data_IF_922701338733
#
_entry.id   IF_922701338733
#
_cell.length_a   1.000
_cell.length_b   1.000
_cell.length_c   1.000
_cell.angle_alpha   90.00
_cell.angle_beta   90.00
_cell.angle_gamma   90.00
#
_symmetry.space_group_name_H-M   'P 1'
#
loop_
_entity.id
_entity.type
_entity.pdbx_description
1 polymer ?
#
# COMPACT_ATOMS: atom_id res chain seq x y z
N UNK A 1 14.66 51.11 -6.18
CA UNK A 1 14.77 49.99 -5.31
C UNK A 1 14.84 48.70 -5.46
N UNK A 2 16.26 48.33 -5.34
CA UNK A 2 16.55 47.16 -5.52
C UNK A 2 16.80 45.87 -4.23
N UNK A 3 15.91 45.19 -4.02
CA UNK A 3 15.60 44.22 -2.99
C UNK A 3 16.61 43.26 -3.24
N UNK A 4 17.76 43.29 -2.99
CA UNK A 4 18.55 42.04 -2.58
C UNK A 4 17.90 41.02 -1.29
N UNK A 5 17.61 40.14 -2.32
CA UNK A 5 17.32 38.00 -1.32
C UNK A 5 18.66 38.01 -0.82
N UNK A 6 18.46 38.17 0.56
CA UNK A 6 18.95 37.38 1.93
C UNK A 6 18.89 35.91 1.18
N UNK A 7 20.06 35.41 0.78
CA UNK A 7 20.36 33.82 1.10
C UNK A 7 20.19 33.30 2.29
N UNK A 8 19.33 32.54 2.51
CA UNK A 8 19.07 31.75 4.14
C UNK A 8 20.45 30.89 3.67
N UNK A 9 21.46 31.45 5.01
CA UNK A 9 22.78 30.44 5.15
C UNK A 9 22.48 29.50 6.07
N UNK A 10 21.30 28.87 6.51
CA UNK A 10 21.37 27.80 7.68
C UNK A 10 21.44 26.44 7.18
N UNK A 11 22.59 26.40 8.09
CA UNK A 11 23.21 24.70 8.31
C UNK A 11 22.11 23.82 8.85
N UNK A 12 21.60 22.57 8.82
CA UNK A 12 20.67 21.56 9.40
C UNK A 12 21.81 20.55 10.48
N UNK A 13 21.89 20.32 11.90
CA UNK A 13 22.82 19.73 12.71
C UNK A 13 22.25 18.51 12.92
N UNK A 14 22.11 17.44 13.06
CA UNK A 14 21.38 16.35 13.82
C UNK A 14 22.33 16.32 14.83
N UNK A 15 21.93 15.90 15.75
CA UNK A 15 22.06 15.00 17.27
C UNK A 15 22.46 13.43 16.88
N UNK A 16 24.06 12.74 16.88
CA UNK A 16 23.98 11.12 16.80
C UNK A 16 23.05 10.50 17.81
N UNK A 17 22.98 11.25 18.83
CA UNK A 17 22.32 10.20 20.17
C UNK A 17 21.15 10.34 20.69
N UNK A 18 20.52 11.69 20.12
CA UNK A 18 18.82 11.63 19.88
C UNK A 18 17.89 11.94 18.83
N UNK A 19 19.05 12.09 17.89
CA UNK A 19 18.78 12.30 16.11
C UNK A 19 17.83 13.98 16.22
N UNK A 20 17.70 14.64 17.23
CA UNK A 20 17.32 16.28 16.70
C UNK A 20 17.88 16.99 15.92
N UNK A 21 17.11 17.58 15.55
CA UNK A 21 17.17 18.34 13.94
C UNK A 21 17.87 20.16 14.56
N UNK A 22 19.31 20.45 15.29
CA UNK A 22 19.70 22.27 15.36
C UNK A 22 19.75 22.78 13.91
N UNK A 23 18.87 23.87 13.97
CA UNK A 23 19.26 25.09 13.01
C UNK A 23 20.13 26.30 13.20
N UNK A 24 21.24 26.13 12.39
CA UNK A 24 22.35 27.08 13.20
C UNK A 24 22.50 28.67 11.82
N UNK A 25 21.71 29.60 12.28
CA UNK A 25 21.75 30.57 11.65
C UNK A 25 23.11 31.45 11.02
N UNK A 26 24.16 31.09 11.41
CA UNK A 26 25.03 32.24 11.60
C UNK A 26 26.00 30.64 11.47
N UNK A 27 26.76 30.37 10.45
CA UNK A 27 27.63 29.34 9.78
C UNK A 27 28.80 30.32 10.34
N UNK A 28 29.49 31.38 10.37
CA UNK A 28 30.81 31.85 10.07
C UNK A 28 31.03 31.70 11.56
N UNK A 29 30.27 32.12 12.59
CA UNK A 29 30.28 31.46 14.34
C UNK A 29 30.97 30.15 14.38
N UNK A 30 30.78 29.26 14.02
CA UNK A 30 30.93 27.96 14.28
C UNK A 30 32.81 28.24 13.30
N UNK A 31 33.54 28.12 14.49
CA UNK A 31 34.85 27.22 14.31
C UNK A 31 35.15 26.01 14.24
N UNK A 32 36.11 25.67 13.40
CA UNK A 32 36.80 24.10 13.62
C UNK A 32 36.95 23.85 15.22
N UNK A 33 36.96 23.09 15.62
CA UNK A 33 36.93 22.25 17.17
C UNK A 33 36.66 23.12 17.98
N UNK A 34 35.44 23.51 17.91
CA UNK A 34 34.64 23.90 18.92
C UNK A 34 33.35 22.77 19.32
N UNK A 35 33.32 22.75 20.91
CA UNK A 35 32.36 21.75 21.16
C UNK A 35 31.30 22.70 21.58
N UNK A 36 30.23 22.16 21.02
CA UNK A 36 28.24 22.29 21.59
C UNK A 36 27.72 21.37 22.07
N UNK A 37 26.74 21.15 23.05
CA UNK A 37 26.15 20.10 23.74
C UNK A 37 24.41 20.32 23.29
N UNK A 38 23.95 19.19 22.90
CA UNK A 38 22.50 19.45 21.90
C UNK A 38 21.52 19.25 22.97
N UNK A 39 20.96 20.19 22.80
CA UNK A 39 20.40 21.67 23.31
C UNK A 39 19.21 20.33 24.57
N UNK A 40 18.87 19.05 23.84
CA UNK A 40 17.80 18.30 24.26
C UNK A 40 18.03 17.02 25.36
N UNK A 41 19.52 16.11 24.96
CA UNK A 41 20.37 15.12 25.40
C UNK A 41 21.36 15.61 26.07
N UNK A 42 22.17 17.00 26.15
CA UNK A 42 22.79 17.34 26.75
C UNK A 42 24.62 16.55 26.15
N UNK A 43 24.35 15.87 25.31
CA UNK A 43 25.48 14.76 24.05
C UNK A 43 26.64 16.51 23.60
N UNK A 44 27.86 16.49 24.23
CA UNK A 44 28.76 16.96 23.75
C UNK A 44 28.87 16.73 21.91
N UNK A 45 28.85 17.46 20.80
CA UNK A 45 29.54 17.03 19.60
C UNK A 45 30.36 17.97 19.00
N UNK A 46 31.33 17.75 18.61
CA UNK A 46 32.62 18.14 17.72
C UNK A 46 32.23 18.54 16.83
N UNK A 47 32.62 20.18 16.43
CA UNK A 47 31.81 20.81 15.07
C UNK A 47 33.30 20.37 14.18
N UNK A 48 33.51 19.23 13.50
CA UNK A 48 34.56 18.77 12.05
C UNK A 48 34.28 19.72 10.96
N UNK A 49 35.52 20.44 10.93
CA UNK A 49 35.91 20.93 9.57
C UNK A 49 35.48 20.87 8.54
N UNK A 50 34.35 21.36 8.05
CA UNK A 50 33.67 21.50 6.45
C UNK A 50 35.19 21.48 5.89
N UNK A 51 35.33 20.40 4.50
CA UNK A 51 36.16 20.55 3.39
C UNK A 51 36.04 22.02 3.06
N UNK A 52 37.34 22.72 2.66
CA UNK A 52 37.19 24.11 2.35
C UNK A 52 36.44 24.41 0.63
N UNK A 53 35.16 25.14 1.05
CA UNK A 53 34.97 25.36 -0.31
C UNK A 53 35.68 25.81 -1.43
N UNK A 54 35.89 25.48 -2.76
CA UNK A 54 36.82 25.77 -3.56
C UNK A 54 36.82 27.38 -3.82
N UNK A 55 38.27 28.41 -3.83
CA UNK A 55 38.24 29.36 -4.43
C UNK A 55 37.05 30.06 -5.33
N UNK A 56 36.42 30.80 -4.97
CA UNK A 56 35.73 31.45 -6.27
C UNK A 56 36.78 31.78 -7.85
N UNK A 57 36.28 31.24 -8.86
CA UNK A 57 36.79 31.42 -9.99
C UNK A 57 36.76 33.13 -10.58
N UNK A 58 38.22 33.66 -10.32
CA UNK A 58 37.99 34.61 -11.55
C UNK A 58 36.64 35.31 -12.88
N UNK A 59 36.08 35.88 -12.84
CA UNK A 59 34.55 35.82 -14.07
C UNK A 59 36.03 35.72 -15.34
N UNK A 60 35.13 34.87 -16.26
CA UNK A 60 36.03 35.27 -17.54
C UNK A 60 35.69 36.27 -18.17
N UNK A 61 36.52 36.58 -19.09
CA UNK A 61 36.84 37.76 -20.06
C UNK A 61 36.04 37.37 -21.19
N UNK A 62 34.89 38.40 -21.59
CA UNK A 62 34.31 38.43 -22.81
C UNK A 62 35.19 38.00 -24.20
N UNK A 63 34.98 36.63 -24.66
CA UNK A 63 35.48 36.62 -25.90
C UNK A 63 34.22 36.00 -26.61
N UNK A 64 33.59 37.02 -27.13
CA UNK A 64 32.67 37.08 -28.71
C UNK A 64 33.24 35.88 -29.80
N UNK A 65 32.73 34.24 -29.50
CA UNK A 65 32.86 33.75 -31.13
C UNK A 65 31.77 32.92 -31.23
N UNK A 66 30.67 32.47 -32.23
CA UNK A 66 29.79 31.99 -32.28
C UNK A 66 29.86 30.67 -32.31
N UNK A 67 29.03 29.62 -31.31
CA UNK A 67 29.11 28.61 -30.76
C UNK A 67 28.12 27.91 -31.77
N UNK A 68 29.18 26.73 -32.39
CA UNK A 68 28.74 26.06 -33.31
C UNK A 68 27.54 24.78 -32.73
N UNK A 69 26.71 24.42 -33.53
CA UNK A 69 25.83 23.26 -32.82
C UNK A 69 26.53 21.79 -33.18
N UNK A 70 27.09 21.77 -31.75
CA UNK A 70 27.59 20.47 -31.88
C UNK A 70 27.26 20.12 -29.97
N UNK A 71 25.80 19.64 -30.15
CA UNK A 71 25.15 18.95 -28.66
C UNK A 71 25.68 17.01 -28.44
N UNK A 72 26.21 16.79 -29.30
CA UNK A 72 26.32 15.46 -29.35
C UNK A 72 27.13 14.62 -28.09
N UNK A 73 28.72 15.74 -27.81
CA UNK A 73 29.50 15.05 -27.35
C UNK A 73 29.64 15.27 -25.86
N UNK A 74 29.20 16.02 -25.18
CA UNK A 74 28.64 16.31 -23.83
C UNK A 74 27.83 15.18 -23.72
N UNK A 75 26.75 14.54 -23.91
CA UNK A 75 25.72 13.50 -23.83
C UNK A 75 26.80 12.07 -23.44
N UNK A 76 27.61 12.33 -24.93
CA UNK A 76 28.42 11.10 -25.26
C UNK A 76 29.60 10.83 -24.10
N UNK A 77 30.00 12.38 -23.86
CA UNK A 77 31.34 12.09 -22.17
C UNK A 77 30.64 11.49 -20.89
N UNK A 78 29.07 12.45 -20.94
CA UNK A 78 28.54 11.65 -20.24
C UNK A 78 27.71 10.23 -19.90
N UNK A 79 27.43 9.99 -20.81
CA UNK A 79 27.61 8.24 -21.19
C UNK A 79 28.63 7.20 -20.65
N UNK A 80 29.91 7.70 -21.51
CA UNK A 80 31.17 6.94 -21.18
C UNK A 80 31.34 6.90 -19.77
N UNK A 81 31.14 8.10 -18.98
CA UNK A 81 31.65 8.71 -17.55
C UNK A 81 31.10 7.60 -16.80
N UNK A 82 29.67 7.25 -17.02
CA UNK A 82 28.70 6.50 -16.11
C UNK A 82 28.82 4.78 -16.75
N UNK A 83 29.73 4.77 -17.84
CA UNK A 83 29.90 3.29 -18.54
C UNK A 83 31.21 2.78 -17.89
N UNK A 84 32.41 3.82 -17.57
CA UNK A 84 33.78 3.66 -17.17
C UNK A 84 33.72 3.57 -15.64
N UNK A 85 32.44 3.98 -14.97
CA UNK A 85 32.55 3.77 -13.57
C UNK A 85 31.85 2.25 -13.52
N UNK A 86 32.84 0.98 -13.71
CA UNK A 86 32.03 0.17 -13.71
C UNK A 86 31.35 -0.60 -13.44
N UNK A 87 29.67 -0.15 -13.55
CA UNK A 87 28.75 -0.55 -12.51
C UNK A 87 28.38 -1.29 -11.92
N UNK A 88 29.13 -1.48 -10.77
CA UNK A 88 28.75 -1.94 -9.78
C UNK A 88 27.28 -1.75 -9.40
N UNK A 89 26.24 -2.62 -9.64
CA UNK A 89 24.74 -2.71 -9.03
C UNK A 89 24.63 -2.41 -7.79
N UNK A 90 24.69 -1.31 -7.14
CA UNK A 90 24.99 -1.55 -5.47
C UNK A 90 23.38 -1.74 -5.14
N UNK A 91 23.85 -3.40 -4.69
CA UNK A 91 22.15 -3.85 -4.16
C UNK A 91 22.10 -3.21 -2.65
N UNK A 92 21.26 -2.68 -2.52
CA UNK A 92 20.75 -2.62 -1.18
C UNK A 92 19.26 -3.33 -0.73
N UNK A 93 19.45 -3.78 0.67
CA UNK A 93 18.64 -4.88 1.40
C UNK A 93 17.90 -4.14 2.30
N UNK A 94 16.28 -4.60 2.18
CA UNK A 94 15.36 -4.05 3.38
C UNK A 94 15.61 -5.34 4.70
N UNK A 95 15.92 -4.57 5.79
CA UNK A 95 16.19 -5.01 7.02
C UNK A 95 15.32 -4.60 7.94
N UNK A 96 14.44 -5.22 8.96
CA UNK A 96 13.65 -5.41 9.55
C UNK A 96 14.25 -5.39 11.07
N UNK A 97 13.88 -4.86 11.73
CA UNK A 97 14.23 -4.79 13.24
C UNK A 97 13.27 -4.52 14.40
N UNK A 98 12.27 -4.86 14.57
CA UNK A 98 10.92 -5.50 14.63
C UNK A 98 11.16 -7.19 15.66
N UNK A 99 10.85 -7.11 16.80
CA UNK A 99 10.86 -8.71 17.10
C UNK A 99 9.30 -8.84 17.34
N UNK A 100 9.14 -10.09 16.90
CA UNK A 100 7.59 -10.79 16.88
C UNK A 100 6.72 -10.56 18.45
N UNK A 101 7.82 -10.47 19.88
CA UNK A 101 7.18 -10.49 21.11
C UNK A 101 6.36 -9.32 21.03
N UNK A 102 7.43 -7.97 20.72
CA UNK A 102 7.03 -6.27 20.74
C UNK A 102 5.71 -6.60 19.72
N UNK A 103 5.45 -6.87 18.75
CA UNK A 103 4.23 -6.23 17.72
C UNK A 103 2.95 -7.38 18.70
N UNK A 104 3.07 -8.75 19.05
CA UNK A 104 2.25 -9.66 19.50
C UNK A 104 2.06 -8.41 20.57
N UNK A 105 2.91 -8.14 21.42
CA UNK A 105 2.24 -7.15 23.06
C UNK A 105 1.54 -5.73 21.92
N UNK A 106 1.93 -5.21 21.14
CA UNK A 106 1.22 -4.01 20.86
C UNK A 106 -0.51 -4.60 20.02
N UNK A 107 -0.29 -5.58 19.53
CA UNK A 107 -1.77 -6.16 18.89
C UNK A 107 -2.34 -6.54 19.95
N UNK A 108 -2.03 -7.21 21.23
CA UNK A 108 -3.24 -7.99 22.36
C UNK A 108 -3.26 -6.28 23.04
N UNK A 109 -2.87 -5.50 23.45
CA UNK A 109 -2.64 -4.23 24.31
C UNK A 109 -3.94 -3.43 23.58
N UNK A 110 -3.51 -3.16 21.78
CA UNK A 110 -4.86 -2.87 20.92
C UNK A 110 -5.92 -3.30 20.99
N UNK A 111 -5.90 -5.04 20.84
CA UNK A 111 -7.04 -5.82 21.29
C UNK A 111 -7.75 -5.33 21.75
N UNK A 112 -7.56 -5.77 23.27
CA UNK A 112 -8.11 -5.32 24.48
C UNK A 112 -8.79 -4.04 24.59
N UNK A 113 -8.27 -2.67 24.47
CA UNK A 113 -8.57 -1.81 24.51
C UNK A 113 -9.67 -1.44 23.13
N UNK A 114 -9.62 -1.94 21.69
CA UNK A 114 -10.55 -2.04 20.54
C UNK A 114 -11.82 -2.74 21.39
N UNK A 115 -11.94 -3.48 22.28
CA UNK A 115 -12.98 -4.39 22.69
C UNK A 115 -13.71 -3.47 24.08
N UNK A 116 -12.92 -3.22 24.78
CA UNK A 116 -13.76 -1.96 25.67
C UNK A 116 -14.27 -0.94 25.66
N UNK A 117 -13.56 0.05 24.14
CA UNK A 117 -13.95 0.86 24.05
C UNK A 117 -15.04 0.69 22.41
N UNK A 118 -15.30 -0.48 22.57
CA UNK A 118 -16.91 -0.75 21.32
C UNK A 118 -16.17 -0.52 19.93
N UNK A 119 -14.63 -0.60 19.62
CA UNK A 119 -14.36 -0.63 18.20
C UNK A 119 -13.60 0.68 18.00
N UNK A 120 -14.21 1.66 18.94
CA UNK A 120 -13.46 3.25 18.73
C UNK A 120 -11.94 3.35 18.86
N UNK A 121 -11.39 2.34 19.58
CA UNK A 121 -9.58 2.38 19.45
C UNK A 121 -9.31 1.58 18.45
N UNK A 122 -10.03 1.32 17.31
CA UNK A 122 -9.16 0.42 16.25
C UNK A 122 -8.37 1.47 15.25
N UNK A 123 -8.22 2.95 15.33
CA UNK A 123 -8.19 3.74 14.47
C UNK A 123 -6.50 4.04 14.84
N UNK A 124 -6.45 4.49 16.60
CA UNK A 124 -4.93 4.29 17.40
C UNK A 124 -4.40 3.00 16.84
N UNK A 125 -5.02 1.73 17.15
CA UNK A 125 -4.52 0.36 17.38
C UNK A 125 -3.78 0.58 15.94
N UNK A 126 -4.55 0.52 14.20
CA UNK A 126 -4.47 0.66 13.57
C UNK A 126 -2.88 1.73 13.08
N UNK A 127 -2.84 2.79 13.43
CA UNK A 127 -1.86 3.86 13.51
C UNK A 127 -0.71 3.51 14.60
N UNK A 128 -0.92 2.87 15.61
CA UNK A 128 0.42 2.28 16.20
C UNK A 128 1.11 1.24 16.16
N UNK A 129 0.02 0.07 15.34
CA UNK A 129 1.43 -1.05 14.58
C UNK A 129 2.00 -0.36 12.68
N UNK A 130 1.27 0.55 12.51
CA UNK A 130 2.29 1.09 11.10
C UNK A 130 3.03 1.87 11.68
N UNK A 131 3.07 3.06 12.83
CA UNK A 131 4.49 3.56 12.85
C UNK A 131 5.56 3.09 13.67
N UNK A 132 4.69 1.38 14.75
CA UNK A 132 6.00 0.42 15.02
C UNK A 132 6.64 -0.27 13.43
N UNK A 133 5.91 -0.68 12.59
CA UNK A 133 6.15 -1.39 11.09
C UNK A 133 7.00 -0.67 10.61
N UNK A 134 6.70 0.56 9.99
CA UNK A 134 7.68 1.74 9.36
C UNK A 134 8.68 1.95 9.96
N UNK A 135 8.89 2.33 11.62
CA UNK A 135 10.07 2.82 12.21
C UNK A 135 10.97 1.96 12.41
N UNK A 136 10.46 0.09 12.28
CA UNK A 136 11.52 -0.76 12.36
C UNK A 136 12.26 -1.30 11.29
N UNK A 137 11.36 -0.65 10.20
CA UNK A 137 12.04 -1.15 8.70
C UNK A 137 12.88 -0.08 8.08
N UNK A 138 14.28 -0.60 7.87
CA UNK A 138 15.40 0.00 7.44
C UNK A 138 15.56 -0.44 5.74
N UNK A 139 16.01 0.84 5.27
CA UNK A 139 16.36 0.50 3.90
C UNK A 139 17.48 1.36 3.51
N UNK A 140 18.82 0.96 3.32
CA UNK A 140 20.19 1.41 2.40
C UNK A 140 20.33 2.11 3.73
N UNK A 141 20.38 2.17 4.82
CA UNK A 141 20.66 2.43 6.18
C UNK A 141 19.67 3.35 7.16
N UNK A 142 18.95 3.87 6.27
CA UNK A 142 17.89 4.60 6.98
C UNK A 142 16.38 4.27 7.45
N UNK A 143 15.91 4.67 8.04
CA UNK A 143 14.44 3.99 8.64
C UNK A 143 13.47 4.72 8.02
N UNK A 144 12.20 4.16 7.65
CA UNK A 144 10.96 4.43 7.14
C UNK A 144 10.26 5.63 8.59
N UNK A 145 10.06 6.59 8.62
CA UNK A 145 9.19 7.37 9.25
C UNK A 145 7.39 7.69 8.61
N UNK A 146 6.49 7.02 9.86
CA UNK A 146 5.16 7.04 9.70
C UNK A 146 4.39 8.27 10.91
N UNK A 147 3.84 9.34 9.52
CA UNK A 147 2.97 10.93 10.13
C UNK A 147 1.86 10.27 10.37
N UNK A 148 1.04 9.40 10.36
CA UNK A 148 -0.50 9.36 10.18
C UNK A 148 -1.07 9.71 11.91
N UNK A 149 -2.16 10.32 11.49
CA UNK A 149 -2.54 10.57 12.99
C UNK A 149 -4.17 9.69 12.75
N UNK A 150 -4.64 9.11 13.93
CA UNK A 150 -5.47 8.38 13.92
C UNK A 150 -6.76 9.42 14.15
N UNK A 151 -6.95 10.21 14.33
CA UNK A 151 -8.08 11.32 14.42
C UNK A 151 -8.64 11.91 13.15
N UNK A 152 -7.77 12.12 11.94
CA UNK A 152 -7.58 11.81 10.70
C UNK A 152 -8.02 10.92 9.81
N UNK A 153 -7.69 9.73 10.77
CA UNK A 153 -7.87 8.55 10.13
C UNK A 153 -9.51 7.72 10.32
N UNK A 154 -9.86 8.11 11.65
CA UNK A 154 -11.34 7.94 11.70
C UNK A 154 -12.25 9.24 10.93
N UNK A 155 -11.94 10.52 11.50
CA UNK A 155 -12.70 11.30 10.56
C UNK A 155 -12.64 10.81 8.99
N UNK A 156 -12.00 10.34 8.75
CA UNK A 156 -12.00 10.00 7.04
C UNK A 156 -12.98 9.07 7.00
N UNK A 157 -12.47 7.98 7.73
CA UNK A 157 -13.89 6.71 7.86
C UNK A 157 -15.36 7.11 8.34
N UNK A 158 -15.34 8.20 9.17
CA UNK A 158 -16.84 8.52 9.67
C UNK A 158 -16.93 9.06 8.27
N UNK A 159 -16.85 9.71 7.58
CA UNK A 159 -17.07 10.53 6.32
C UNK A 159 -17.62 9.68 5.21
N UNK A 160 -16.61 8.52 5.06
CA UNK A 160 -16.66 7.24 4.06
C UNK A 160 -18.66 6.52 5.31
N UNK A 161 -18.24 6.11 6.13
CA UNK A 161 -19.74 5.94 6.56
C UNK A 161 -21.24 6.66 6.59
N UNK A 162 -20.88 8.13 6.27
CA UNK A 162 -21.80 8.55 6.46
C UNK A 162 -22.03 8.51 5.20
N UNK A 163 -21.71 8.90 4.27
CA UNK A 163 -21.39 9.21 2.57
C UNK A 163 -22.09 7.58 2.26
N UNK A 164 -21.60 6.55 2.34
CA UNK A 164 -21.70 5.13 1.91
C UNK A 164 -22.29 4.01 2.36
N UNK A 165 -22.03 3.98 4.13
CA UNK A 165 -22.19 2.57 4.61
C UNK A 165 -23.82 3.32 5.06
N UNK A 166 -24.22 4.13 5.13
CA UNK A 166 -25.57 4.55 5.70
C UNK A 166 -26.47 4.47 4.38
N UNK A 167 -26.23 4.99 3.37
CA UNK A 167 -27.21 4.46 2.35
C UNK A 167 -27.10 3.37 2.02
N UNK A 168 -26.04 2.72 1.74
CA UNK A 168 -26.05 1.46 1.79
C UNK A 168 -26.86 0.35 2.60
N UNK A 169 -27.06 0.77 3.61
CA UNK A 169 -27.72 0.15 4.64
C UNK A 169 -29.40 0.66 4.98
N UNK A 170 -29.52 1.62 4.48
CA UNK A 170 -30.84 2.16 4.05
C UNK A 170 -31.30 1.44 2.91
N UNK A 171 -30.75 1.45 1.82
CA UNK A 171 -31.50 0.80 0.66
C UNK A 171 -31.57 -0.84 0.80
N UNK A 172 -30.38 -1.42 1.92
CA UNK A 172 -30.69 -2.60 1.84
C UNK A 172 -31.77 -3.20 2.60
N UNK A 173 -31.85 -2.94 3.61
CA UNK A 173 -32.99 -2.77 4.48
C UNK A 173 -34.30 -1.82 4.64
N UNK A 174 -34.29 -0.97 3.71
CA UNK A 174 -36.07 -0.58 3.98
C UNK A 174 -36.69 -1.00 3.39
N UNK A 175 -36.65 -1.76 2.75
CA UNK A 175 -37.68 -2.68 1.64
C UNK A 175 -38.60 -3.17 2.67
N UNK A 176 -38.54 -4.08 3.52
CA UNK A 176 -39.74 -5.18 4.35
C UNK A 176 -40.14 -3.73 4.96
N UNK A 177 -39.86 -2.68 5.81
CA UNK A 177 -40.63 -1.86 6.69
C UNK A 177 -41.31 -0.81 5.93
N UNK A 178 -41.34 -0.93 4.27
CA UNK A 178 -42.42 0.24 3.40
C UNK A 178 -43.31 -0.69 2.52
N UNK A 179 -43.35 -2.49 2.86
CA UNK A 179 -44.53 -3.19 2.56
C UNK A 179 -43.91 -3.53 0.69
N UNK A 180 -42.69 -3.53 0.25
CA UNK A 180 -42.47 -2.63 -0.74
C UNK A 180 -42.61 -4.91 -1.67
N UNK A 181 -43.32 -4.66 -2.92
CA UNK A 181 -43.05 -5.40 -3.68
C UNK A 181 -41.67 -6.33 -4.12
N UNK A 182 -41.73 -7.88 -4.29
CA UNK A 182 -40.57 -8.52 -4.73
C UNK A 182 -39.54 -7.51 -5.66
N UNK A 183 -40.11 -6.91 -6.32
CA UNK A 183 -39.29 -6.24 -7.68
C UNK A 183 -38.77 -5.12 -6.98
N UNK A 184 -39.50 -4.13 -6.42
CA UNK A 184 -39.17 -2.86 -5.26
C UNK A 184 -37.87 -3.75 -4.65
N UNK A 185 -38.11 -4.63 -3.47
CA UNK A 185 -36.96 -5.15 -3.21
C UNK A 185 -35.67 -5.50 -3.72
N UNK A 186 -36.06 -6.45 -4.95
CA UNK A 186 -34.62 -6.68 -5.76
C UNK A 186 -34.09 -4.99 -6.51
N UNK A 187 -35.16 -4.08 -6.80
CA UNK A 187 -33.97 -2.60 -7.36
C UNK A 187 -33.55 -2.28 -6.20
N UNK A 188 -33.81 -2.09 -4.95
CA UNK A 188 -33.22 -1.54 -3.45
C UNK A 188 -31.76 -2.61 -3.52
N UNK A 189 -31.71 -3.51 -3.73
CA UNK A 189 -30.59 -4.58 -3.48
C UNK A 189 -29.73 -4.20 -4.64
N UNK A 190 -30.24 -4.28 -5.60
CA UNK A 190 -29.07 -3.57 -7.28
C UNK A 190 -28.73 -2.39 -6.48
N UNK A 191 -29.54 -1.44 -6.35
CA UNK A 191 -28.57 -0.03 -5.76
C UNK A 191 -27.97 -0.20 -4.93
N UNK A 192 -27.99 -0.75 -3.81
CA UNK A 192 -27.10 -0.81 -2.51
C UNK A 192 -25.53 -1.56 -3.03
N UNK A 193 -26.02 -2.63 -4.37
CA UNK A 193 -25.02 -3.50 -4.97
C UNK A 193 -24.43 -2.50 -5.83
N UNK A 194 -24.75 -1.67 -6.53
CA UNK A 194 -24.19 -0.53 -7.36
C UNK A 194 -23.59 0.75 -6.53
N UNK A 195 -24.24 1.23 -5.25
CA UNK A 195 -23.74 1.86 -4.15
C UNK A 195 -22.01 1.41 -3.90
N UNK A 196 -21.93 0.17 -3.20
CA UNK A 196 -20.87 -0.34 -3.00
C UNK A 196 -19.89 -0.62 -4.51
N UNK A 197 -20.42 -1.16 -5.54
CA UNK A 197 -19.06 -1.23 -6.65
C UNK A 197 -18.58 -0.29 -6.90
N UNK A 198 -18.97 1.00 -6.75
CA UNK A 198 -18.52 2.75 -7.00
C UNK A 198 -17.62 2.88 -5.57
N UNK A 199 -18.26 2.56 -4.13
CA UNK A 199 -17.17 3.00 -3.07
C UNK A 199 -15.38 2.42 -3.09
N UNK A 200 -16.09 0.90 -2.97
CA UNK A 200 -14.63 -0.50 -3.43
C UNK A 200 -13.60 1.01 -3.90
N UNK A 201 -13.63 1.44 -4.83
CA UNK A 201 -12.82 1.91 -6.02
C UNK A 201 -12.12 3.07 -5.24
N UNK A 202 -13.38 4.28 -4.67
CA UNK A 202 -13.13 5.34 -4.21
C UNK A 202 -12.22 5.14 -2.70
N UNK A 203 -12.47 4.39 -1.85
CA UNK A 203 -12.07 3.90 -0.65
C UNK A 203 -10.53 3.38 -0.98
N UNK A 204 -10.37 2.71 -2.11
CA UNK A 204 -8.77 2.01 -2.17
C UNK A 204 -7.80 3.31 -2.75
N UNK A 205 -8.06 4.06 -3.67
CA UNK A 205 -7.40 5.23 -3.81
C UNK A 205 -7.25 6.59 -2.68
N UNK A 206 -8.56 6.75 -2.09
CA UNK A 206 -8.19 7.23 -0.91
C UNK A 206 -7.18 7.16 0.02
N UNK A 207 -7.63 5.54 0.15
CA UNK A 207 -6.43 4.70 1.55
C UNK A 207 -4.89 5.10 0.66
N UNK A 208 -4.56 4.78 -0.72
CA UNK A 208 -3.60 4.66 -1.02
C UNK A 208 -2.98 6.20 -0.60
N UNK A 209 -3.61 7.14 -0.96
CA UNK A 209 -3.03 8.31 -0.80
C UNK A 209 -2.75 8.95 0.15
N UNK A 210 -3.72 8.49 1.51
CA UNK A 210 -3.26 8.85 2.47
C UNK A 210 -2.70 8.11 3.55
N UNK A 211 -2.09 6.99 3.06
CA UNK A 211 -0.49 5.93 3.21
C UNK A 211 0.45 6.21 3.08
N UNK A 212 0.77 6.89 1.91
CA UNK A 212 1.97 7.78 0.92
C UNK A 212 1.70 8.48 1.40
N UNK A 213 1.07 9.54 1.49
CA UNK A 213 1.51 10.70 2.31
C UNK A 213 1.66 10.68 3.40
N UNK A 214 1.31 10.22 4.19
CA UNK A 214 1.75 9.93 5.76
C UNK A 214 2.92 9.24 5.72
N UNK A 215 3.93 8.50 4.88
CA UNK A 215 4.93 8.07 4.77
C UNK A 215 5.95 8.87 4.21
N UNK A 216 7.43 8.71 5.11
CA UNK A 216 8.26 9.47 4.69
C UNK A 216 9.85 8.34 4.62
N UNK A 217 10.82 8.23 3.56
CA UNK A 217 11.89 7.68 4.13
C UNK A 217 13.02 8.88 3.62
N UNK A 218 14.47 9.59 4.53
CA UNK A 218 15.18 10.64 4.23
C UNK A 218 14.44 11.95 4.49
N UNK A 219 13.33 11.82 5.24
CA UNK A 219 12.83 13.09 5.53
C UNK A 219 12.49 13.42 4.26
N UNK A 220 11.88 13.04 2.87
CA UNK A 220 11.31 12.52 1.47
C UNK A 220 10.16 11.80 1.78
N UNK A 221 8.60 12.92 1.23
CA UNK A 221 6.97 11.54 1.59
C UNK A 221 7.02 11.14 0.51
N UNK A 222 6.40 10.42 0.32
CA UNK A 222 5.57 9.76 -0.63
C UNK A 222 4.44 10.09 -1.25
N UNK A 223 3.97 10.88 -2.19
CA UNK A 223 2.61 11.26 -2.69
C UNK A 223 1.53 10.07 -3.33
N UNK A 224 0.57 10.62 -3.56
CA UNK A 224 -0.50 9.84 -4.96
C UNK A 224 -1.20 10.94 -5.56
N UNK A 225 -1.09 10.25 -6.62
CA UNK A 225 -1.63 11.60 -7.38
C UNK A 225 -2.76 10.77 -8.68
N UNK A 226 -2.72 9.87 -8.12
CA UNK A 226 -4.45 9.28 -9.15
C UNK A 226 -5.28 9.58 -8.98
N UNK A 227 -6.04 10.02 -9.82
CA UNK A 227 -7.92 10.49 -9.83
C UNK A 227 -8.73 9.05 -9.33
N UNK A 228 -9.63 9.39 -8.55
CA UNK A 228 -10.36 7.97 -8.28
C UNK A 228 -11.58 8.06 -9.17
N UNK A 229 -11.78 9.03 -10.15
CA UNK A 229 -12.44 8.32 -11.54
C UNK A 229 -12.07 7.49 -12.37
N UNK A 230 -10.50 7.96 -12.61
CA UNK A 230 -9.90 6.90 -13.99
C UNK A 230 -9.66 5.60 -13.17
N UNK A 231 -9.51 5.68 -12.03
CA UNK A 231 -9.69 4.13 -10.91
C UNK A 231 -10.79 3.83 -10.78
N UNK A 232 -12.35 4.42 -11.15
CA UNK A 232 -13.14 3.66 -10.63
C UNK A 232 -13.24 3.10 -12.20
N UNK A 233 -13.38 3.58 -13.35
CA UNK A 233 -13.34 3.19 -14.77
C UNK A 233 -12.76 1.78 -15.23
N UNK A 234 -11.45 2.39 -14.99
CA UNK A 234 -10.38 0.45 -14.87
C UNK A 234 -11.00 -0.65 -14.13
N UNK A 235 -11.45 -0.10 -12.65
CA UNK A 235 -11.84 -1.03 -11.93
C UNK A 235 -13.45 -1.76 -12.77
N UNK A 236 -14.44 -1.02 -12.99
CA UNK A 236 -15.60 -1.11 -13.46
C UNK A 236 -15.60 -2.98 -14.63
N UNK A 237 -14.90 -1.49 -15.55
CA UNK A 237 -14.47 -2.68 -17.08
C UNK A 237 -13.38 -3.95 -16.35
N UNK A 238 -12.78 -3.64 -15.60
CA UNK A 238 -11.87 -5.30 -15.25
C UNK A 238 -12.73 -5.71 -14.43
N UNK A 239 -13.37 -5.54 -13.46
CA UNK A 239 -14.37 -6.22 -12.57
C UNK A 239 -15.95 -6.99 -13.51
N UNK A 240 -15.86 -6.22 -14.69
CA UNK A 240 -17.27 -6.66 -15.69
C UNK A 240 -16.34 -7.64 -16.33
N UNK A 241 -15.10 -7.54 -16.67
CA UNK A 241 -15.13 -8.71 -17.61
C UNK A 241 -14.34 -9.50 -16.84
N UNK A 242 -14.01 -9.48 -15.48
CA UNK A 242 -13.47 -10.80 -15.08
C UNK A 242 -15.18 -11.28 -14.16
N UNK A 243 -15.97 -11.18 -14.57
CA UNK A 243 -17.56 -12.04 -14.08
C UNK A 243 -18.08 -12.55 -15.52
N UNK A 244 -17.76 -11.82 -16.61
CA UNK A 244 -18.09 -12.26 -18.09
C UNK A 244 -17.16 -13.63 -18.13
N UNK A 245 -16.07 -13.60 -17.92
CA UNK A 245 -14.67 -14.57 -18.46
C UNK A 245 -15.09 -15.79 -17.27
N UNK A 246 -16.07 -15.90 -15.91
CA UNK A 246 -15.61 -16.53 -15.31
C UNK A 246 -14.92 -16.25 -14.13
N UNK A 247 -13.50 -15.56 -13.84
CA UNK A 247 -12.72 -15.32 -13.00
C UNK A 247 -11.70 -15.33 -14.41
N UNK A 248 -11.68 -15.64 -15.52
CA UNK A 248 -10.61 -16.03 -16.14
C UNK A 248 -9.95 -14.48 -16.28
N UNK A 249 -10.27 -13.47 -16.43
CA UNK A 249 -9.74 -12.31 -16.59
C UNK A 249 -8.92 -11.61 -15.21
N UNK A 250 -8.79 -12.30 -14.43
CA UNK A 250 -8.37 -12.00 -12.79
C UNK A 250 -6.93 -11.29 -12.92
N UNK A 251 -6.08 -12.05 -13.56
CA UNK A 251 -4.97 -12.11 -13.47
C UNK A 251 -4.06 -10.47 -14.59
N UNK A 252 -5.01 -10.60 -15.41
CA UNK A 252 -4.91 -8.85 -15.94
C UNK A 252 -5.74 -7.76 -15.51
N UNK A 253 -6.68 -8.16 -14.82
CA UNK A 253 -7.32 -6.89 -13.76
C UNK A 253 -6.18 -6.64 -12.82
N UNK A 254 -5.57 -7.48 -12.57
CA UNK A 254 -4.81 -7.14 -11.18
C UNK A 254 -4.03 -6.91 -11.57
N UNK A 255 -3.10 -6.63 -12.47
CA UNK A 255 -2.08 -6.43 -12.69
C UNK A 255 -2.09 -4.90 -13.60
N UNK A 256 -3.13 -4.80 -14.60
CA UNK A 256 -3.61 -3.52 -14.78
C UNK A 256 -4.04 -2.33 -13.60
N UNK A 257 -4.53 -3.29 -12.38
CA UNK A 257 -5.12 -2.23 -11.13
C UNK A 257 -3.56 -1.71 -10.73
N UNK A 258 -2.65 -2.69 -10.60
CA UNK A 258 -1.19 -2.70 -9.86
C UNK A 258 -0.31 -1.66 -10.81
N UNK A 259 -0.95 -1.66 -11.93
CA UNK A 259 0.29 -0.40 -12.73
C UNK A 259 -0.83 0.75 -12.47
N UNK A 260 -1.76 1.09 -12.94
CA UNK A 260 -2.51 2.24 -12.35
C UNK A 260 -1.94 2.58 -10.64
N UNK A 261 -1.84 2.14 -9.80
CA UNK A 261 -1.79 2.13 -8.28
C UNK A 261 -0.16 2.44 -8.33
N UNK A 262 1.18 2.01 -8.76
CA UNK A 262 2.27 2.13 -8.77
C UNK A 262 2.69 3.67 -9.84
N UNK A 263 2.11 3.89 -11.22
CA UNK A 263 2.50 4.68 -11.98
C UNK A 263 2.04 6.22 -11.12
N UNK A 264 0.73 6.12 -10.45
CA UNK A 264 0.35 7.65 -9.80
C UNK A 264 1.30 7.72 -8.76
N UNK A 265 2.08 6.62 -7.75
CA UNK A 265 2.84 6.56 -6.58
C UNK A 265 4.38 7.67 -6.91
N UNK A 266 4.59 8.49 -5.78
CA UNK A 266 5.62 8.83 -6.03
C UNK A 266 6.92 9.00 -4.81
N UNK A 267 7.98 9.25 -4.76
CA UNK A 267 8.78 9.19 -3.95
C UNK A 267 9.25 10.84 -4.24
N UNK A 268 9.27 11.81 -3.68
CA UNK A 268 9.46 13.55 -3.97
C UNK A 268 8.80 13.58 -5.27
N UNK A 269 9.72 13.80 -6.18
CA UNK A 269 9.28 14.23 -7.48
C UNK A 269 9.56 12.97 -8.33
N UNK A 270 9.89 12.26 -8.19
CA UNK A 270 10.20 10.67 -9.00
C UNK A 270 8.84 9.91 -9.31
N UNK A 271 8.51 9.32 -10.23
CA UNK A 271 7.35 8.56 -10.39
C UNK A 271 7.83 7.48 -10.18
N UNK A 272 7.25 5.86 -10.00
CA UNK A 272 7.38 4.91 -9.64
C UNK A 272 6.79 4.50 -10.83
N UNK A 273 7.43 3.33 -11.72
CA UNK A 273 7.42 2.54 -13.05
C UNK A 273 7.01 1.30 -12.52
N UNK A 274 5.63 0.96 -13.74
CA UNK A 274 5.08 -0.82 -13.86
C UNK A 274 5.26 -1.41 -15.00
N UNK A 275 6.56 -1.95 -15.24
CA UNK A 275 6.72 -2.85 -16.54
C UNK A 275 5.80 -4.08 -16.31
N UNK A 276 4.90 -4.72 -16.11
CA UNK A 276 4.66 -5.96 -15.98
C UNK A 276 3.02 -6.13 -16.34
N UNK A 277 3.21 -7.40 -17.25
CA UNK A 277 2.03 -8.04 -18.06
C UNK A 277 0.96 -9.24 -17.76
N UNK A 278 -0.10 -8.88 -17.47
CA UNK A 278 -1.01 -9.79 -16.88
C UNK A 278 -0.56 -11.34 -17.40
N UNK A 279 -0.50 -11.34 -18.86
CA UNK A 279 -0.22 -12.78 -19.50
C UNK A 279 0.88 -13.94 -19.00
N UNK A 280 1.35 -12.68 -18.16
CA UNK A 280 2.93 -13.94 -17.02
C UNK A 280 2.27 -14.22 -16.11
N UNK A 281 1.18 -13.55 -15.56
CA UNK A 281 0.60 -14.38 -14.17
C UNK A 281 -0.40 -15.02 -14.80
N UNK A 282 -0.76 -15.18 -15.50
CA UNK A 282 -2.10 -16.29 -16.39
C UNK A 282 -1.87 -17.66 -16.15
N UNK A 283 -0.91 -18.51 -16.37
CA UNK A 283 -0.35 -19.73 -16.45
C UNK A 283 -0.11 -19.79 -14.55
N UNK A 284 0.38 -19.48 -13.72
CA UNK A 284 0.77 -19.67 -12.33
C UNK A 284 -1.35 -19.90 -11.90
N UNK A 285 -2.01 -18.67 -12.48
CA UNK A 285 -3.42 -18.46 -11.69
C UNK A 285 -4.19 -19.66 -12.15
N UNK A 286 -4.06 -19.85 -13.73
CA UNK A 286 -5.01 -20.95 -14.17
C UNK A 286 -4.84 -22.41 -13.68
N UNK A 287 -3.47 -22.30 -13.03
CA UNK A 287 -3.10 -23.67 -12.44
C UNK A 287 -3.66 -23.79 -10.81
N UNK A 288 -3.68 -22.79 -10.32
CA UNK A 288 -4.37 -22.37 -8.68
C UNK A 288 -5.72 -22.88 -9.45
N UNK A 289 -6.58 -22.17 -10.26
CA UNK A 289 -7.64 -21.44 -10.56
C UNK A 289 -8.47 -23.19 -10.88
N UNK A 290 -7.18 -23.74 -11.31
CA UNK A 290 -8.10 -25.27 -11.81
C UNK A 290 -8.04 -26.31 -10.85
N UNK A 291 -6.81 -26.20 -9.57
CA UNK A 291 -7.02 -27.07 -8.69
C UNK A 291 -7.73 -26.54 -7.25
N UNK A 292 -8.63 -25.32 -7.23
CA UNK A 292 -9.04 -24.60 -6.38
C UNK A 292 -10.37 -25.10 -7.38
N UNK A 293 -10.85 -25.05 -8.49
CA UNK A 293 -12.33 -25.52 -9.14
C UNK A 293 -12.97 -26.87 -8.67
N UNK A 294 -11.65 -27.95 -8.75
CA UNK A 294 -11.31 -29.01 -8.84
C UNK A 294 -11.74 -29.77 -7.53
N UNK A 295 -11.08 -28.84 -6.54
CA UNK A 295 -11.33 -29.33 -4.91
C UNK A 295 -12.73 -29.12 -4.63
N UNK A 296 -12.93 -27.44 -4.94
CA UNK A 296 -14.39 -27.18 -4.54
C UNK A 296 -15.41 -28.30 -5.16
N UNK A 297 -15.35 -28.62 -6.60
CA UNK A 297 -16.31 -29.58 -6.90
C UNK A 297 -16.23 -31.03 -5.93
N UNK A 298 -15.24 -31.36 -5.56
CA UNK A 298 -14.90 -32.66 -4.80
C UNK A 298 -15.77 -32.42 -3.64
N UNK A 299 -15.41 -31.28 -2.94
CA UNK A 299 -15.91 -30.94 -1.27
C UNK A 299 -17.50 -30.90 -1.53
N UNK A 300 -18.02 -30.23 -2.77
CA UNK A 300 -19.39 -30.05 -2.87
C UNK A 300 -20.55 -31.58 -3.03
N UNK A 301 -19.56 -32.64 -4.18
CA UNK A 301 -20.22 -33.64 -4.37
C UNK A 301 -19.87 -34.55 -3.16
N UNK A 302 -19.07 -35.26 -1.95
CA UNK A 302 -18.90 -35.28 -0.87
C UNK A 302 -19.97 -34.65 0.38
N UNK A 303 -19.92 -33.66 0.23
CA UNK A 303 -20.93 -32.98 1.14
C UNK A 303 -22.26 -33.56 0.62
N UNK A 304 -22.67 -33.29 -0.72
CA UNK A 304 -24.14 -33.64 -1.12
C UNK A 304 -24.28 -35.11 -1.15
N UNK A 305 -23.50 -36.19 -1.22
CA UNK A 305 -23.47 -38.06 -0.60
C UNK A 305 -23.75 -37.24 0.79
N UNK A 306 -22.70 -37.17 1.69
CA UNK A 306 -23.32 -37.06 3.06
C UNK A 306 -24.44 -36.75 3.28
N UNK A 307 -24.79 -35.12 2.88
CA UNK A 307 -26.39 -34.77 2.97
C UNK A 307 -27.36 -35.58 2.42
N UNK A 308 -26.84 -35.91 1.35
CA UNK A 308 -28.09 -37.12 0.76
C UNK A 308 -28.26 -38.33 1.24
N UNK A 309 -27.47 -38.82 1.84
CA UNK A 309 -27.70 -40.26 2.68
C UNK A 309 -28.47 -39.62 3.80
N UNK A 310 -28.06 -38.78 4.75
CA UNK A 310 -28.33 -38.44 5.96
C UNK A 310 -29.89 -38.09 6.32
N UNK A 311 -29.93 -37.26 5.14
CA UNK A 311 -31.54 -36.59 4.50
C UNK A 311 -32.36 -37.64 4.04
N UNK A 312 -32.20 -39.11 3.49
CA UNK A 312 -32.44 -40.25 3.27
C UNK A 312 -33.52 -41.38 4.33
N UNK A 313 -32.51 -41.06 5.55
CA UNK A 313 -32.52 -41.79 6.19
C UNK A 313 -33.40 -41.25 7.54
N UNK A 314 -32.99 -40.14 7.25
CA UNK A 314 -34.25 -39.03 8.86
C UNK A 314 -35.47 -38.80 8.23
N UNK A 315 -35.59 -38.33 6.85
CA UNK A 315 -36.85 -38.44 5.92
C UNK A 315 -37.85 -39.47 6.18
N UNK A 316 -37.44 -41.02 6.51
CA UNK A 316 -37.94 -41.68 6.81
C UNK A 316 -38.39 -42.12 8.23
N UNK A 317 -38.22 -41.23 8.83
CA UNK A 317 -38.51 -41.96 10.38
C UNK A 317 -39.04 -39.59 11.25
N UNK A 318 -38.79 -38.33 10.99
CA UNK A 318 -39.25 -37.42 11.66
C UNK A 318 -39.56 -36.28 10.61
N UNK A 319 -40.74 -36.08 10.04
CA UNK A 319 -40.55 -35.21 9.18
C UNK A 319 -40.73 -33.54 9.43
N UNK A 320 -40.24 -32.86 8.59
CA UNK A 320 -39.78 -31.14 9.10
C UNK A 320 -39.14 -30.17 9.98
N UNK A 321 -38.76 -30.09 11.11
CA UNK A 321 -37.66 -29.09 11.52
C UNK A 321 -36.67 -29.58 11.21
N UNK A 322 -36.10 -30.84 11.72
CA UNK A 322 -35.12 -31.78 12.05
C UNK A 322 -33.97 -31.82 11.32
N UNK A 323 -34.77 -32.25 9.25
CA UNK A 323 -33.99 -32.56 7.97
C UNK A 323 -33.99 -31.04 7.55
N UNK A 324 -34.38 -29.73 7.91
CA UNK A 324 -34.00 -28.55 7.61
C UNK A 324 -32.68 -28.26 8.40
N UNK A 325 -32.64 -28.23 9.78
CA UNK A 325 -31.22 -27.90 10.41
C UNK A 325 -30.47 -28.73 9.37
N UNK A 326 -30.63 -29.79 9.32
CA UNK A 326 -29.43 -30.80 9.60
C UNK A 326 -28.57 -30.11 8.08
N UNK A 327 -29.32 -29.88 7.29
CA UNK A 327 -29.21 -29.47 5.86
C UNK A 327 -28.57 -27.87 5.88
N UNK A 328 -29.25 -27.07 6.63
CA UNK A 328 -28.67 -26.01 7.09
C UNK A 328 -27.71 -25.53 7.54
N UNK A 329 -27.56 -26.52 8.18
CA UNK A 329 -25.63 -27.07 9.44
C UNK A 329 -24.66 -27.35 8.54
N UNK A 330 -25.23 -28.33 7.60
CA UNK A 330 -24.39 -28.92 6.61
C UNK A 330 -23.97 -28.26 5.23
N UNK A 331 -24.55 -26.94 4.57
CA UNK A 331 -24.44 -26.30 3.55
C UNK A 331 -23.08 -24.72 4.72
N UNK A 332 -23.37 -24.57 5.96
CA UNK A 332 -22.74 -23.22 6.51
C UNK A 332 -21.51 -24.35 7.04
N UNK A 333 -21.11 -25.70 7.51
CA UNK A 333 -20.10 -26.02 7.41
C UNK A 333 -19.43 -26.47 5.89
N UNK A 334 -20.02 -26.78 4.65
CA UNK A 334 -19.35 -27.06 4.01
C UNK A 334 -18.77 -25.45 3.20
N UNK A 335 -19.47 -24.61 3.62
CA UNK A 335 -19.16 -23.11 2.78
C UNK A 335 -17.65 -22.90 3.75
N UNK A 336 -17.96 -23.12 5.04
CA UNK A 336 -16.79 -22.39 6.24
C UNK A 336 -15.75 -23.65 5.04
N UNK A 337 -15.71 -24.91 5.09
CA UNK A 337 -14.58 -25.38 4.70
C UNK A 337 -14.34 -25.28 3.65
N UNK A 338 -15.12 -25.11 2.87
CA UNK A 338 -14.50 -24.77 1.12
C UNK A 338 -13.78 -23.56 1.50
N UNK A 339 -14.58 -22.22 1.74
CA UNK A 339 -13.91 -21.34 2.02
C UNK A 339 -12.07 -20.97 2.73
N UNK A 340 -12.32 -22.11 3.81
CA UNK A 340 -10.69 -22.19 4.40
C UNK A 340 -10.24 -22.64 3.37
N UNK A 341 -10.10 -23.85 2.57
CA UNK A 341 -9.53 -24.62 1.54
C UNK A 341 -8.95 -23.39 0.68
N UNK A 342 -10.16 -23.04 -0.29
CA UNK A 342 -9.91 -21.64 -1.08
C UNK A 342 -8.82 -20.58 -0.63
N UNK A 343 -8.88 -20.22 0.32
CA UNK A 343 -7.52 -19.22 1.10
C UNK A 343 -6.38 -20.17 1.08
N UNK A 344 -6.12 -21.36 1.41
CA UNK A 344 -5.15 -21.93 1.44
C UNK A 344 -4.73 -22.58 0.54
N UNK A 345 -5.19 -22.94 -0.72
CA UNK A 345 -5.14 -22.96 -2.12
C UNK A 345 -4.96 -21.69 -2.50
N UNK A 346 -5.12 -20.47 -2.25
CA UNK A 346 -4.93 -18.79 -3.16
C UNK A 346 -3.99 -18.30 -2.79
N UNK A 347 -3.09 -18.62 -1.45
CA UNK A 347 -1.91 -18.16 -1.08
C UNK A 347 -0.41 -18.08 -1.45
N UNK A 348 -0.08 -19.71 -2.16
CA UNK A 348 0.78 -19.57 -3.41
C UNK A 348 0.18 -19.21 -4.19
N UNK A 349 0.00 -18.34 -5.43
CA UNK A 349 -0.95 -17.72 -5.94
C UNK A 349 -0.31 -16.09 -5.90
N UNK A 350 -1.15 -15.87 -4.30
CA UNK A 350 -0.92 -14.22 -3.93
C UNK A 350 0.93 -14.26 -3.65
N UNK A 351 1.59 -15.19 -3.10
CA UNK A 351 2.76 -14.81 -3.20
C UNK A 351 3.88 -14.54 -4.53
N UNK A 352 3.15 -15.36 -5.36
CA UNK A 352 3.78 -15.20 -6.84
C UNK A 352 3.31 -14.00 -7.22
N UNK A 353 2.16 -13.84 -7.13
CA UNK A 353 1.55 -12.30 -7.65
C UNK A 353 2.68 -10.75 -7.03
N UNK A 354 2.65 -11.26 -6.08
CA UNK A 354 3.65 -10.04 -5.25
C UNK A 354 5.03 -10.15 -5.64
N UNK A 355 5.63 -11.14 -5.36
CA UNK A 355 6.94 -10.84 -5.76
C UNK A 355 7.21 -10.74 -7.50
N UNK A 356 6.13 -11.01 -8.20
CA UNK A 356 6.23 -10.60 -9.76
C UNK A 356 5.61 -9.03 -9.31
N UNK A 357 5.17 -8.28 -8.66
CA UNK A 357 4.58 -6.88 -9.06
C UNK A 357 5.63 -6.02 -8.28
N UNK A 358 6.41 -6.63 -7.99
CA UNK A 358 7.82 -5.67 -6.94
C UNK A 358 8.98 -5.95 -8.09
N UNK A 359 9.31 -7.20 -8.68
CA UNK A 359 10.11 -7.64 -9.55
C UNK A 359 9.56 -6.26 -10.89
N UNK A 360 8.33 -5.94 -10.65
CA UNK A 360 8.22 -5.36 -12.38
C UNK A 360 7.99 -3.57 -11.94
N UNK A 361 8.21 -3.27 -10.82
CA UNK A 361 7.89 -2.08 -10.13
C UNK A 361 9.92 -1.32 -10.21
N UNK A 362 9.67 -0.63 -10.47
CA UNK A 362 11.15 0.51 -10.35
C UNK A 362 10.41 2.01 -10.37
N UNK A 363 12.22 2.67 -9.93
CA UNK A 363 12.26 4.05 -9.15
C UNK A 363 13.05 4.84 -10.29
N UNK A 364 12.88 5.71 -11.33
CA UNK A 364 14.25 6.20 -11.66
C UNK A 364 15.19 4.77 -12.27
N UNK A 365 16.36 4.37 -12.44
CA UNK A 365 17.44 3.36 -12.43
C UNK A 365 16.91 1.90 -11.13
N UNK A 366 16.89 2.23 -10.36
CA UNK A 366 16.37 1.16 -9.37
C UNK A 366 15.45 0.45 -9.40
N UNK A 367 15.69 -0.87 -9.78
CA UNK A 367 14.07 -2.13 -9.87
C UNK A 367 14.94 -2.66 -8.26
N UNK A 368 13.35 -3.47 -8.13
CA UNK A 368 13.30 -4.06 -6.92
C UNK A 368 13.11 -5.65 -7.13
N UNK A 369 13.92 -6.35 -5.82
CA UNK A 369 13.79 -7.80 -6.29
C UNK A 369 13.32 -8.29 -4.92
N UNK A 370 12.44 -9.37 -4.54
CA UNK A 370 12.16 -9.85 -3.26
C UNK A 370 12.45 -11.21 -3.36
N UNK A 371 13.61 -11.67 -2.47
CA UNK A 371 13.73 -13.51 -2.21
C UNK A 371 12.58 -13.41 -0.92
N UNK A 372 12.19 -14.20 -1.56
CA UNK A 372 11.41 -15.13 -0.49
C UNK A 372 11.67 -16.86 -0.20
#
# INVERSE_FOLDING_TARGET
MTATAAVDRSVRLSCERCATVHRVRDIQALKPGMSASCITCAAPFLVVAMPALLPEGTPPTEANEPVGLDQPLYLAEQQTAIQADGGYAHTYTSTFHGTGGSLFGIHLVNTLLTLVTLGFYYYWAKVKVRCYLFNQTEFAGDRFSYHGNARELMNGALKATVVFALPYYGLSHVGPFIESSVAVNIGLQIAASLLLLFFIPVAIVGARRYRLTRTAWRGIRFSFQGKAWDFIKLWLSGYALTGLSLGLYYPYFSTKKQAFLTAHSYFGNEPFRFSGNGAQLFRPFLTMYLIAATSSLLVSLAAYAVVGSFVAERLKGSGGLGGLIVIMSTVIVSLIVGSLLFRLLWLPYSVTEQRYFWEQTSIGPASFSLSI
#
